data_IF_432110175998
#
_entry.id   IF_432110175998
#
_cell.length_a   1.000
_cell.length_b   1.000
_cell.length_c   1.000
_cell.angle_alpha   90.00
_cell.angle_beta   90.00
_cell.angle_gamma   90.00
#
_symmetry.space_group_name_H-M   'P 1'
#
loop_
_entity.id
_entity.type
_entity.pdbx_description
1 polymer ?
#
# COMPACT_ATOMS: atom_id res chain seq x y z
N UNK A 1 -9.69 43.66 -9.17
CA UNK A 1 -9.43 44.22 -7.63
C UNK A 1 -10.74 42.96 -7.30
N UNK A 2 -10.22 41.99 -7.01
CA UNK A 2 -11.10 40.74 -5.96
C UNK A 2 -10.56 39.41 -5.65
N UNK A 3 -10.59 39.85 -4.18
CA UNK A 3 -9.71 38.98 -3.44
C UNK A 3 -10.00 37.86 -2.95
N UNK A 4 -9.04 36.59 -2.61
CA UNK A 4 -8.86 35.58 -2.73
C UNK A 4 -9.82 34.87 -1.37
N UNK A 5 -10.08 33.90 -1.47
CA UNK A 5 -10.56 33.24 -0.34
C UNK A 5 -9.64 31.33 -1.04
N UNK A 6 -8.98 31.60 -0.18
CA UNK A 6 -8.33 30.28 0.21
C UNK A 6 -9.34 29.10 0.97
N UNK A 7 -10.10 28.11 0.11
CA UNK A 7 -10.42 27.34 1.45
C UNK A 7 -9.98 26.04 1.67
N UNK A 8 -9.25 25.72 2.78
CA UNK A 8 -8.31 24.55 2.28
C UNK A 8 -9.72 23.34 2.75
N UNK A 9 -9.44 22.82 1.55
CA UNK A 9 -10.62 21.39 1.78
C UNK A 9 -9.76 20.34 1.98
N UNK A 10 -9.87 19.93 3.52
CA UNK A 10 -9.36 18.79 3.46
C UNK A 10 -9.75 17.34 3.34
N UNK A 11 -9.56 17.41 2.33
CA UNK A 11 -10.53 15.78 1.11
C UNK A 11 -9.37 14.83 2.23
N UNK A 12 -10.26 14.09 2.73
CA UNK A 12 -10.23 12.35 3.26
C UNK A 12 -10.37 11.85 1.84
N UNK A 13 -9.37 11.69 1.10
CA UNK A 13 -9.05 10.44 0.03
C UNK A 13 -8.83 9.50 0.45
N UNK A 14 -10.07 8.74 0.12
CA UNK A 14 -10.28 7.20 0.00
C UNK A 14 -9.56 6.93 -1.18
N UNK A 15 -7.62 6.98 -1.39
CA UNK A 15 -7.41 6.42 -2.23
C UNK A 15 -7.21 5.28 -2.47
N UNK A 16 -7.89 4.35 -3.62
CA UNK A 16 -7.12 3.06 -4.02
C UNK A 16 -5.60 3.32 -4.27
N UNK A 17 -4.86 2.51 -3.34
CA UNK A 17 -3.37 2.93 -3.28
C UNK A 17 -2.87 2.38 -4.63
N UNK A 18 -2.14 3.11 -5.84
CA UNK A 18 -1.49 2.53 -6.71
C UNK A 18 -0.48 1.97 -6.10
N UNK A 19 -0.16 0.61 -6.08
CA UNK A 19 0.70 -0.39 -5.51
C UNK A 19 1.30 -0.07 -6.63
N UNK A 20 2.73 0.96 -6.45
CA UNK A 20 4.04 0.73 -7.19
C UNK A 20 4.68 -0.76 -6.41
N UNK A 21 3.89 -1.78 -7.55
CA UNK A 21 4.65 -3.38 -7.65
C UNK A 21 6.06 -2.89 -8.55
N UNK A 22 7.09 -2.46 -7.28
CA UNK A 22 8.03 -3.00 -7.92
C UNK A 22 8.43 -4.44 -8.69
N UNK A 23 8.66 -4.04 -10.26
CA UNK A 23 8.86 -5.49 -10.54
C UNK A 23 10.06 -6.00 -10.17
N UNK A 24 9.84 -7.51 -10.23
CA UNK A 24 11.34 -8.19 -9.08
C UNK A 24 12.31 -7.73 -10.28
N UNK A 25 13.42 -7.21 -9.56
CA UNK A 25 14.42 -6.66 -10.44
C UNK A 25 15.06 -7.85 -11.12
N UNK A 26 14.92 -7.70 -12.09
CA UNK A 26 15.91 -9.00 -13.26
C UNK A 26 17.34 -8.12 -13.12
N UNK A 27 18.32 -8.63 -12.16
CA UNK A 27 19.62 -8.61 -12.36
C UNK A 27 20.64 -7.56 -12.14
N UNK A 28 20.32 -6.79 -10.90
CA UNK A 28 21.31 -6.39 -10.16
C UNK A 28 22.52 -7.65 -9.15
N UNK A 29 23.94 -7.87 -9.77
CA UNK A 29 24.64 -8.66 -9.76
C UNK A 29 24.07 -8.97 -7.45
N UNK A 30 23.81 -9.79 -7.17
CA UNK A 30 23.13 -9.76 -5.92
C UNK A 30 24.35 -9.53 -5.04
N UNK A 31 24.60 -8.72 -4.77
CA UNK A 31 25.65 -8.62 -3.46
C UNK A 31 25.19 -9.73 -2.54
N UNK A 32 25.93 -10.55 -2.07
CA UNK A 32 25.71 -11.63 -1.41
C UNK A 32 25.54 -11.21 -0.09
N UNK A 33 25.54 -10.25 0.43
CA UNK A 33 24.93 -9.61 1.61
C UNK A 33 23.23 -9.65 1.56
N UNK A 34 22.56 -9.13 1.01
CA UNK A 34 21.19 -8.62 0.68
C UNK A 34 20.39 -9.99 0.64
N UNK A 35 21.01 -11.15 -0.24
CA UNK A 35 20.23 -12.54 -0.57
C UNK A 35 20.59 -13.19 0.91
N UNK A 36 21.77 -13.11 1.60
CA UNK A 36 21.58 -13.52 3.01
C UNK A 36 20.59 -12.67 3.84
N UNK A 37 20.78 -11.48 3.95
CA UNK A 37 19.99 -10.49 4.94
C UNK A 37 18.10 -11.34 4.83
N UNK A 38 17.84 -11.07 3.24
CA UNK A 38 16.66 -11.90 3.12
C UNK A 38 15.95 -13.42 3.29
N UNK A 39 17.25 -14.26 2.90
CA UNK A 39 17.32 -15.79 3.41
C UNK A 39 17.15 -15.82 4.90
N UNK A 40 17.56 -14.79 5.92
CA UNK A 40 17.56 -15.15 6.97
C UNK A 40 16.22 -14.90 8.09
N UNK A 41 15.76 -13.37 6.98
CA UNK A 41 14.01 -12.77 7.79
C UNK A 41 13.20 -14.28 7.09
N UNK A 42 13.44 -15.20 6.21
CA UNK A 42 12.66 -16.11 6.00
C UNK A 42 12.52 -16.50 6.62
N UNK A 43 13.17 -17.31 7.61
CA UNK A 43 13.83 -18.52 8.79
C UNK A 43 13.69 -18.07 9.84
N UNK A 44 13.55 -16.67 10.03
CA UNK A 44 12.98 -16.56 11.20
C UNK A 44 12.17 -16.83 12.18
N UNK A 45 11.44 -17.33 13.33
CA UNK A 45 10.73 -17.71 13.84
C UNK A 45 9.64 -16.67 13.96
N UNK A 46 9.85 -15.33 14.34
CA UNK A 46 8.97 -14.23 13.76
C UNK A 46 7.95 -14.17 12.28
N UNK A 47 8.99 -14.60 11.39
CA UNK A 47 8.45 -14.78 10.25
C UNK A 47 7.01 -15.39 9.55
N UNK A 48 6.01 -14.52 8.92
CA UNK A 48 4.97 -14.79 9.01
C UNK A 48 4.45 -14.98 10.38
N UNK A 49 4.21 -14.04 11.51
CA UNK A 49 3.35 -14.37 12.27
C UNK A 49 2.95 -12.87 12.71
N UNK A 50 1.93 -12.88 13.45
CA UNK A 50 0.98 -11.70 13.87
C UNK A 50 0.97 -11.83 15.81
N UNK A 51 0.97 -10.92 15.95
CA UNK A 51 0.79 -10.50 17.59
C UNK A 51 -0.19 -9.04 18.25
N UNK A 52 -0.97 -9.74 19.36
CA UNK A 52 -1.61 -8.48 20.01
C UNK A 52 -1.28 -8.43 21.24
N UNK A 53 -1.21 -6.55 21.31
CA UNK A 53 -0.53 -6.26 22.55
C UNK A 53 -1.14 -6.86 24.02
N UNK A 54 -0.67 -7.51 24.96
CA UNK A 54 -0.79 -7.57 26.05
C UNK A 54 -0.58 -6.53 27.34
N UNK A 55 0.81 -6.37 27.44
CA UNK A 55 1.10 -5.18 28.22
C UNK A 55 2.52 -4.77 27.83
N UNK A 56 2.70 -3.59 27.99
CA UNK A 56 4.11 -2.70 28.19
C UNK A 56 4.48 -2.57 29.51
N UNK A 57 5.76 -3.01 30.11
CA UNK A 57 5.87 -2.73 31.44
C UNK A 57 7.57 -1.84 31.24
N UNK A 58 7.48 -0.71 32.03
CA UNK A 58 8.64 -0.54 32.03
C UNK A 58 9.47 -0.42 33.16
N UNK A 59 10.44 0.39 32.89
CA UNK A 59 11.89 0.25 34.01
C UNK A 59 11.29 0.24 35.47
N UNK A 60 10.54 1.49 35.93
CA UNK A 60 9.81 1.57 37.06
C UNK A 60 8.71 1.24 37.46
N UNK A 61 8.45 -0.51 36.99
CA UNK A 61 7.41 -0.93 37.11
C UNK A 61 5.91 -0.45 36.65
N UNK A 62 5.94 0.42 36.47
CA UNK A 62 4.48 1.14 35.57
C UNK A 62 3.93 -0.36 34.22
N UNK A 63 2.85 -0.53 34.44
CA UNK A 63 2.37 -1.31 33.58
C UNK A 63 1.07 -0.52 33.01
N UNK A 64 1.65 -0.43 31.27
CA UNK A 64 0.82 -0.26 30.49
C UNK A 64 -0.55 -1.43 29.76
N UNK A 65 -1.80 -1.21 29.90
CA UNK A 65 -2.20 -1.92 29.17
C UNK A 65 -3.65 -1.80 27.86
N UNK A 66 -3.88 -2.51 26.93
CA UNK A 66 -5.08 -1.76 26.02
C UNK A 66 -6.14 -2.54 26.76
N UNK A 67 -7.25 -1.45 26.76
CA UNK A 67 -8.33 -2.23 26.61
C UNK A 67 -8.64 -2.89 25.80
N UNK A 68 -9.12 -2.64 24.50
CA UNK A 68 -8.70 -3.81 23.11
C UNK A 68 -7.38 -4.27 22.80
N UNK A 69 -6.87 -5.41 22.74
CA UNK A 69 -5.39 -5.67 22.24
C UNK A 69 -5.68 -6.02 21.08
N UNK A 70 -7.03 -6.31 20.10
CA UNK A 70 -6.62 -6.25 18.83
C UNK A 70 -6.59 -4.95 18.10
N UNK A 71 -6.51 -3.84 19.02
CA UNK A 71 -6.38 -2.48 18.24
C UNK A 71 -4.86 -2.18 18.03
N UNK A 72 -4.21 -2.94 19.02
CA UNK A 72 -2.35 -2.75 19.18
C UNK A 72 -1.89 -4.16 18.75
N UNK A 73 -1.94 -4.02 17.40
CA UNK A 73 -0.73 -5.26 16.62
C UNK A 73 0.37 -4.98 16.19
N UNK A 74 1.45 -6.20 15.73
CA UNK A 74 2.42 -6.01 15.14
C UNK A 74 2.40 -7.64 13.95
N UNK A 75 2.75 -7.28 13.26
CA UNK A 75 2.93 -8.13 11.99
C UNK A 75 4.07 -8.26 11.45
N UNK A 76 4.72 -9.56 11.52
CA UNK A 76 6.19 -9.52 10.73
C UNK A 76 6.00 -10.63 9.34
N UNK A 77 6.54 -9.83 8.57
CA UNK A 77 6.29 -10.24 6.91
C UNK A 77 7.24 -11.22 6.55
N UNK A 78 7.28 -12.72 5.76
CA UNK A 78 8.69 -13.22 5.74
C UNK A 78 9.21 -12.40 4.48
N UNK A 79 8.88 -11.30 3.65
CA UNK A 79 9.84 -9.79 3.25
C UNK A 79 10.01 -8.91 3.60
N UNK A 80 10.27 -8.99 5.44
CA UNK A 80 10.91 -8.12 5.87
C UNK A 80 10.20 -7.12 6.33
N UNK A 81 9.19 -6.70 5.20
CA UNK A 81 7.85 -5.58 6.37
C UNK A 81 7.44 -6.38 7.13
N UNK A 82 6.92 -5.25 7.92
CA UNK A 82 6.15 -5.22 9.14
C UNK A 82 5.32 -3.68 8.87
N UNK A 83 3.66 -4.49 9.69
CA UNK A 83 2.73 -3.84 9.50
C UNK A 83 2.24 -3.21 11.15
N UNK A 84 1.98 -2.71 11.67
CA UNK A 84 1.67 -2.18 13.10
C UNK A 84 0.30 -1.46 13.04
N UNK A 85 -0.47 -1.68 13.88
CA UNK A 85 -2.02 -1.16 14.39
C UNK A 85 -1.84 -0.58 15.67
N UNK A 86 -1.85 0.54 15.80
CA UNK A 86 -1.93 1.14 16.95
C UNK A 86 -2.81 2.50 17.05
N UNK A 87 -4.22 1.23 17.59
CA UNK A 87 -5.89 2.19 18.01
C UNK A 87 -5.99 2.50 16.75
N UNK A 88 -6.58 3.81 16.65
CA UNK A 88 -7.16 4.04 15.74
C UNK A 88 -5.62 4.63 14.31
N UNK A 89 -4.71 3.94 14.12
CA UNK A 89 -3.71 4.26 13.07
C UNK A 89 -3.05 3.07 12.77
N UNK A 90 -2.21 3.13 11.58
CA UNK A 90 -1.63 1.91 10.81
C UNK A 90 -0.70 2.73 10.69
N UNK A 91 0.83 1.65 10.91
CA UNK A 91 1.91 1.45 10.00
C UNK A 91 3.02 1.02 9.48
N UNK A 92 3.41 1.49 8.79
CA UNK A 92 4.17 -0.12 7.86
C UNK A 92 5.70 0.73 8.20
N UNK A 93 6.70 -0.72 8.35
CA UNK A 93 8.11 -0.10 8.15
C UNK A 93 9.00 -1.51 7.88
N UNK A 94 10.22 -1.23 8.48
CA UNK A 94 10.69 -3.17 8.22
C UNK A 94 11.29 -3.68 9.45
N UNK A 95 11.60 -5.08 9.24
CA UNK A 95 12.09 -5.57 10.35
C UNK A 95 13.16 -6.44 9.90
N UNK A 96 14.37 -6.42 10.73
CA UNK A 96 15.64 -7.07 10.54
C UNK A 96 15.82 -8.11 11.97
N UNK A 97 16.17 -9.43 11.91
CA UNK A 97 17.05 -10.00 12.45
C UNK A 97 18.35 -10.76 12.26
N UNK A 98 19.34 -10.11 12.46
CA UNK A 98 20.91 -10.64 12.17
C UNK A 98 21.72 -11.56 12.74
N UNK A 99 20.57 -11.95 14.11
CA UNK A 99 20.63 -13.06 14.90
C UNK A 99 19.74 -13.44 15.46
N UNK A 100 19.51 -14.95 15.81
CA UNK A 100 18.73 -14.99 17.21
C UNK A 100 18.53 -14.58 18.15
N UNK A 101 16.96 -14.14 18.62
CA UNK A 101 16.80 -12.74 19.34
C UNK A 101 17.21 -11.67 19.21
N UNK A 102 17.52 -11.15 18.45
CA UNK A 102 17.96 -10.56 17.95
C UNK A 102 16.81 -9.34 17.07
N UNK A 103 16.63 -8.43 17.58
CA UNK A 103 14.91 -7.68 16.27
C UNK A 103 15.47 -6.07 16.56
N UNK A 104 15.39 -5.18 15.20
CA UNK A 104 15.28 -3.90 14.79
C UNK A 104 14.22 -3.83 13.69
N UNK A 105 13.42 -2.47 14.12
CA UNK A 105 13.10 -2.06 13.21
C UNK A 105 13.49 -0.87 12.92
N UNK A 106 13.11 -0.56 11.72
CA UNK A 106 12.92 0.65 10.44
C UNK A 106 12.04 1.63 11.10
N UNK A 107 12.62 3.12 10.83
CA UNK A 107 11.15 3.94 11.27
C UNK A 107 9.76 3.34 10.56
N UNK A 108 9.12 3.46 11.14
CA UNK A 108 7.37 3.25 10.82
C UNK A 108 6.69 4.47 10.53
N UNK A 109 6.40 4.68 9.41
CA UNK A 109 5.28 4.88 8.24
C UNK A 109 4.24 5.43 9.06
N UNK A 110 3.67 5.93 9.46
CA UNK A 110 1.94 5.32 10.41
C UNK A 110 0.99 6.92 9.87
N UNK A 111 -0.53 6.37 9.87
CA UNK A 111 -1.36 7.57 9.47
C UNK A 111 -0.92 8.25 11.26
N UNK A 112 -2.03 9.50 10.75
CA UNK A 112 -1.97 10.35 12.06
C UNK A 112 -3.25 10.92 11.97
N UNK A 113 -3.97 9.87 12.33
CA UNK A 113 -5.36 10.63 12.76
C UNK A 113 -5.56 10.74 14.79
N UNK A 114 -6.26 11.54 14.94
CA UNK A 114 -6.42 11.79 16.28
C UNK A 114 -7.30 10.21 17.22
N UNK A 115 -6.45 9.66 17.89
CA UNK A 115 -7.44 8.58 18.68
C UNK A 115 -7.70 8.63 19.58
N UNK A 116 -9.04 8.41 20.29
CA UNK A 116 -9.58 8.56 21.40
C UNK A 116 -8.29 8.89 22.82
N UNK A 117 -9.22 10.02 23.89
CA UNK A 117 -8.10 10.18 24.86
C UNK A 117 -7.47 8.81 25.80
N UNK A 118 -7.75 8.04 25.93
CA UNK A 118 -7.11 6.59 26.53
C UNK A 118 -6.75 5.62 25.70
N UNK A 119 -6.03 6.35 24.45
CA UNK A 119 -5.74 5.84 23.16
C UNK A 119 -3.99 5.13 23.79
N UNK A 120 -3.64 4.40 23.90
CA UNK A 120 -1.67 4.13 24.43
C UNK A 120 -1.02 4.45 23.07
N UNK A 121 -1.86 4.68 21.73
CA UNK A 121 -0.73 4.92 20.16
C UNK A 121 0.22 5.35 20.64
N UNK A 122 0.52 6.69 21.22
CA UNK A 122 1.66 7.34 21.25
C UNK A 122 2.63 6.22 22.18
N UNK A 123 2.38 5.61 23.74
CA UNK A 123 3.03 4.67 24.10
C UNK A 123 4.02 3.56 23.35
N UNK A 124 2.55 3.07 22.38
CA UNK A 124 3.10 1.83 21.88
C UNK A 124 4.01 1.99 20.67
N UNK A 125 3.50 3.35 19.84
CA UNK A 125 4.45 3.98 18.85
C UNK A 125 6.02 4.21 19.38
N UNK A 126 6.07 5.25 20.05
CA UNK A 126 6.96 5.03 20.65
C UNK A 126 8.42 4.13 20.88
N UNK A 127 7.88 3.12 21.43
CA UNK A 127 8.63 1.62 21.72
C UNK A 127 9.67 1.71 20.44
N UNK A 128 8.98 0.72 19.51
CA UNK A 128 9.63 0.27 18.41
C UNK A 128 11.04 0.59 17.47
N UNK A 129 11.31 1.87 17.90
CA UNK A 129 13.04 2.87 17.89
C UNK A 129 13.82 2.00 18.44
N UNK A 130 13.08 1.66 19.52
CA UNK A 130 14.31 0.90 20.81
C UNK A 130 14.36 -0.61 21.17
N UNK A 131 13.36 -1.17 20.76
CA UNK A 131 13.82 -2.55 20.05
C UNK A 131 15.22 -3.20 20.29
N UNK A 132 15.41 -4.35 20.66
CA UNK A 132 17.21 -4.87 20.19
C UNK A 132 16.83 -6.34 20.34
N UNK A 133 16.14 -6.99 21.09
CA UNK A 133 15.75 -8.31 21.25
C UNK A 133 14.41 -8.42 21.58
N UNK A 134 14.34 -9.99 20.83
CA UNK A 134 13.01 -10.91 21.15
C UNK A 134 13.24 -11.79 22.21
N UNK A 135 11.93 -12.52 23.04
CA UNK A 135 12.21 -14.32 23.23
C UNK A 135 10.91 -14.19 22.78
N UNK A 136 10.66 -15.91 22.76
CA UNK A 136 9.47 -15.99 22.29
C UNK A 136 9.49 -17.62 23.48
N UNK A 137 8.27 -17.18 24.77
CA UNK A 137 8.24 -18.33 25.94
C UNK A 137 6.97 -18.10 25.99
N UNK A 138 6.31 -19.59 26.14
CA UNK A 138 5.40 -19.86 26.65
C UNK A 138 3.82 -19.42 25.85
N UNK A 139 4.59 -19.51 24.55
CA UNK A 139 3.48 -19.25 22.96
C UNK A 139 3.25 -17.41 22.84
N UNK A 140 4.29 -16.24 23.82
CA UNK A 140 4.08 -15.02 23.86
C UNK A 140 5.14 -14.70 23.70
N UNK A 141 5.58 -13.80 22.48
CA UNK A 141 6.15 -12.93 22.39
C UNK A 141 6.72 -11.59 23.07
N UNK A 142 7.86 -11.74 23.57
CA UNK A 142 8.77 -10.46 24.43
C UNK A 142 9.72 -9.50 23.73
N UNK A 143 8.99 -8.31 23.90
CA UNK A 143 10.67 -7.69 22.54
C UNK A 143 10.91 -6.94 24.06
N UNK A 144 12.21 -6.29 23.79
CA UNK A 144 13.20 -5.79 25.06
C UNK A 144 13.58 -4.82 24.13
N UNK A 145 13.83 -3.05 24.74
CA UNK A 145 14.18 -1.59 24.69
C UNK A 145 15.50 -2.07 25.03
N UNK A 146 16.56 -1.34 24.45
CA UNK A 146 17.43 -0.58 24.79
C UNK A 146 17.78 -0.39 26.18
N UNK A 147 19.21 -0.56 26.47
CA UNK A 147 19.02 0.24 27.67
C UNK A 147 18.03 0.24 29.64
N UNK A 148 17.70 -1.17 28.78
CA UNK A 148 16.24 -1.55 30.38
C UNK A 148 15.27 -0.67 30.29
N UNK A 149 14.64 -0.20 29.18
CA UNK A 149 13.72 0.41 28.94
C UNK A 149 12.55 -0.08 28.91
N UNK A 150 11.87 -0.76 28.61
CA UNK A 150 10.31 -1.12 28.56
C UNK A 150 10.38 -2.93 28.20
N UNK A 151 10.20 -3.67 28.82
CA UNK A 151 9.50 -5.01 27.82
C UNK A 151 8.19 -5.07 27.54
N UNK A 152 7.53 -5.33 26.40
CA UNK A 152 6.26 -5.57 25.62
C UNK A 152 6.27 -6.82 25.73
N UNK A 153 4.53 -6.86 26.34
CA UNK A 153 4.90 -8.83 25.42
C UNK A 153 3.52 -8.26 24.73
N UNK A 154 3.43 -9.48 23.86
CA UNK A 154 2.55 -9.71 23.40
C UNK A 154 1.83 -11.53 23.25
N UNK A 155 0.37 -11.64 22.92
CA UNK A 155 -0.03 -12.71 22.79
C UNK A 155 -0.03 -13.40 20.98
N UNK A 156 -0.14 -14.32 20.54
CA UNK A 156 -0.46 -14.73 19.15
C UNK A 156 -2.00 -14.11 18.93
N UNK A 157 -2.10 -13.47 17.37
CA UNK A 157 -3.02 -12.97 17.28
C UNK A 157 -3.49 -14.04 15.35
N UNK A 158 -4.66 -14.48 15.45
CA UNK A 158 -4.44 -15.23 14.40
C UNK A 158 -5.02 -14.49 13.21
N UNK A 159 -4.42 -14.91 12.14
CA UNK A 159 -4.74 -13.57 10.89
C UNK A 159 -5.56 -14.49 10.29
N UNK A 160 -7.08 -13.87 10.28
CA UNK A 160 -8.09 -14.63 9.45
C UNK A 160 -7.86 -14.81 8.21
N UNK A 161 -8.72 -15.58 7.55
CA UNK A 161 -8.59 -15.85 5.97
C UNK A 161 -9.60 -14.98 6.01
N UNK A 162 -9.10 -13.92 5.14
CA UNK A 162 -9.92 -13.24 4.56
C UNK A 162 -10.37 -13.24 3.11
N UNK A 163 -9.97 -13.74 2.19
CA UNK A 163 -10.04 -14.13 0.51
C UNK A 163 -9.30 -15.26 0.22
N UNK A 164 -10.13 -16.03 -0.87
CA UNK A 164 -9.08 -16.53 -1.90
C UNK A 164 -8.97 -16.04 -3.18
N UNK A 165 -8.21 -15.62 -4.40
CA UNK A 165 -7.90 -14.95 -5.15
C UNK A 165 -7.20 -16.09 -5.86
N UNK A 166 -7.28 -16.63 -7.35
CA UNK A 166 -6.53 -17.53 -8.42
C UNK A 166 -6.08 -18.49 -7.39
N UNK A 167 -6.72 -19.50 -6.48
CA UNK A 167 -6.60 -19.99 -5.46
C UNK A 167 -5.44 -20.31 -4.79
N UNK A 168 -5.32 -18.66 -4.45
CA UNK A 168 -4.03 -18.27 -3.39
C UNK A 168 -5.03 -17.70 -2.25
N UNK A 169 -4.48 -18.16 -0.83
CA UNK A 169 -5.55 -17.77 0.19
C UNK A 169 -4.29 -15.80 0.31
N UNK A 170 -5.62 -15.03 1.05
CA UNK A 170 -5.57 -13.90 1.60
C UNK A 170 -5.81 -13.63 2.82
N UNK A 171 -4.54 -13.50 3.56
CA UNK A 171 -4.58 -13.53 5.35
C UNK A 171 -4.87 -12.23 5.73
N UNK A 172 -5.96 -11.59 6.20
CA UNK A 172 -5.10 -9.84 6.53
C UNK A 172 -6.79 -10.18 7.53
N UNK A 173 -6.56 -9.28 8.57
CA UNK A 173 -7.35 -8.22 9.43
C UNK A 173 -8.00 -7.06 9.03
N UNK A 174 -7.38 -6.53 7.76
CA UNK A 174 -7.97 -4.96 7.42
C UNK A 174 -8.32 -5.51 5.83
N UNK A 175 -9.45 -5.01 5.88
CA UNK A 175 -10.44 -5.33 4.63
C UNK A 175 -10.13 -4.07 3.49
N UNK A 176 -9.49 -2.78 3.57
CA UNK A 176 -8.48 -2.49 2.72
C UNK A 176 -7.34 -3.21 1.67
N UNK A 177 -6.70 -3.78 2.60
CA UNK A 177 -5.49 -4.54 1.99
C UNK A 177 -6.00 -5.76 1.58
N UNK A 178 -7.05 -6.56 1.95
CA UNK A 178 -7.76 -7.28 1.15
C UNK A 178 -8.59 -7.12 -0.31
N UNK A 179 -8.76 -5.94 -0.11
CA UNK A 179 -9.24 -5.22 -1.10
C UNK A 179 -8.01 -5.07 -2.46
N UNK A 180 -6.91 -4.64 -1.79
CA UNK A 180 -5.85 -4.05 -2.64
C UNK A 180 -5.57 -5.15 -3.66
N UNK A 181 -5.12 -6.36 -2.36
CA UNK A 181 -4.68 -8.06 -3.10
C UNK A 181 -5.61 -8.37 -3.56
N UNK A 182 -6.85 -8.10 -3.55
CA UNK A 182 -7.71 -8.83 -4.94
C UNK A 182 -7.80 -8.15 -6.18
N UNK A 183 -7.66 -6.49 -5.77
CA UNK A 183 -7.85 -6.34 -7.20
C UNK A 183 -6.47 -6.27 -8.17
N UNK A 184 -5.22 -6.29 -7.31
CA UNK A 184 -4.10 -6.47 -7.97
C UNK A 184 -4.06 -7.39 -8.44
N UNK A 185 -4.18 -8.72 -7.78
CA UNK A 185 -4.22 -10.08 -8.41
C UNK A 185 -4.71 -10.12 -9.99
N UNK A 186 -6.16 -9.69 -9.65
CA UNK A 186 -7.14 -10.15 -10.85
C UNK A 186 -7.00 -9.04 -12.10
N UNK A 187 -6.60 -7.74 -11.72
CA UNK A 187 -5.90 -6.61 -12.98
C UNK A 187 -4.59 -7.47 -13.26
N UNK A 188 -3.79 -8.13 -12.69
CA UNK A 188 -2.33 -8.24 -12.94
C UNK A 188 -2.71 -9.32 -14.20
N UNK A 189 -4.09 -9.98 -13.99
CA UNK A 189 -4.07 -11.31 -14.95
C UNK A 189 -4.70 -10.94 -16.19
N UNK A 190 -6.21 -10.07 -15.56
CA UNK A 190 -6.15 -9.31 -17.01
C UNK A 190 -5.61 -8.50 -18.00
N UNK A 191 -4.28 -7.91 -17.32
CA UNK A 191 -3.04 -7.26 -18.01
C UNK A 191 -2.54 -8.16 -18.36
N UNK A 192 -2.27 -9.82 -18.11
CA UNK A 192 -1.23 -11.13 -18.99
C UNK A 192 -2.37 -11.04 -20.27
N UNK A 193 -3.20 -11.76 -19.84
CA UNK A 193 -4.26 -12.14 -20.72
C UNK A 193 -4.37 -11.09 -21.70
N UNK A 194 -3.86 -10.04 -21.75
CA UNK A 194 -4.62 -9.50 -22.85
C UNK A 194 -2.89 -8.49 -23.67
N UNK A 195 -2.12 -9.45 -22.76
CA UNK A 195 -0.75 -8.63 -23.36
C UNK A 195 -0.64 -7.22 -23.13
N UNK A 196 -1.18 -6.65 -22.12
CA UNK A 196 -0.86 -5.30 -21.28
C UNK A 196 0.48 -4.92 -20.82
N UNK A 197 1.10 -4.11 -21.50
CA UNK A 197 2.51 -3.74 -20.89
C UNK A 197 2.70 -1.90 -21.79
N UNK A 198 3.91 -2.01 -20.46
CA UNK A 198 4.10 -0.05 -21.00
C UNK A 198 5.85 -0.54 -21.69
N UNK A 199 5.73 -0.12 -23.06
CA UNK A 199 7.00 -0.14 -23.99
C UNK A 199 7.92 1.01 -23.57
N UNK A 200 9.23 0.90 -23.85
CA UNK A 200 10.28 1.69 -22.88
C UNK A 200 9.74 3.05 -23.73
N UNK A 201 9.60 3.09 -25.11
CA UNK A 201 9.39 3.98 -25.89
C UNK A 201 8.24 5.47 -24.85
N UNK A 202 7.08 4.45 -24.94
CA UNK A 202 6.10 5.51 -23.79
C UNK A 202 6.67 5.72 -22.81
N UNK A 203 7.55 4.70 -22.05
CA UNK A 203 7.98 5.08 -20.54
C UNK A 203 8.74 6.48 -20.63
N UNK A 204 9.66 6.67 -22.08
CA UNK A 204 10.46 7.69 -22.02
C UNK A 204 9.97 8.94 -22.26
N UNK A 205 8.83 8.96 -23.64
CA UNK A 205 7.73 9.78 -23.63
C UNK A 205 7.45 10.57 -22.68
N UNK A 206 6.54 9.28 -21.35
CA UNK A 206 5.89 10.16 -20.15
C UNK A 206 6.58 10.89 -19.27
N UNK A 207 8.26 10.39 -19.13
CA UNK A 207 9.43 11.18 -18.18
C UNK A 207 9.83 12.34 -19.11
N UNK A 208 10.05 12.34 -20.27
CA UNK A 208 10.20 13.81 -21.27
C UNK A 208 9.28 14.37 -20.81
N UNK A 209 7.91 14.20 -20.85
CA UNK A 209 6.44 15.01 -20.92
C UNK A 209 6.59 15.74 -18.85
N UNK A 210 6.89 14.94 -18.42
CA UNK A 210 6.94 14.89 -16.64
C UNK A 210 7.65 16.04 -16.22
N UNK A 211 8.70 15.84 -17.01
CA UNK A 211 10.10 17.00 -17.12
C UNK A 211 9.51 18.47 -17.70
N UNK A 212 9.48 18.20 -18.56
CA UNK A 212 8.30 19.71 -19.75
C UNK A 212 7.72 20.06 -18.37
N UNK A 213 6.87 19.54 -17.88
CA UNK A 213 5.56 20.12 -16.76
C UNK A 213 6.26 20.57 -15.52
N UNK A 214 7.23 19.88 -15.22
CA UNK A 214 8.58 20.28 -13.82
C UNK A 214 8.99 21.38 -14.56
N UNK A 215 9.19 21.71 -15.48
CA UNK A 215 10.33 22.93 -15.85
C UNK A 215 9.78 24.24 -16.05
N UNK A 216 8.23 24.12 -16.29
CA UNK A 216 7.32 24.99 -16.81
C UNK A 216 6.93 25.71 -15.36
N UNK A 217 6.65 24.98 -14.67
CA UNK A 217 6.41 25.18 -13.25
C UNK A 217 7.41 25.95 -12.06
N UNK A 218 8.48 25.67 -12.64
CA UNK A 218 10.06 25.95 -12.40
C UNK A 218 10.05 24.82 -11.09
N UNK A 219 9.87 24.12 -11.08
CA UNK A 219 10.42 22.64 -10.22
C UNK A 219 11.14 22.24 -10.02
N UNK A 220 12.31 22.33 -11.05
CA UNK A 220 12.91 21.19 -11.92
C UNK A 220 14.37 22.23 -11.17
N UNK A 221 14.87 21.52 -10.07
CA UNK A 221 15.94 21.85 -9.05
C UNK A 221 16.86 20.06 -9.44
N UNK A 222 17.03 19.74 -10.46
CA UNK A 222 17.84 18.74 -10.40
C UNK A 222 19.46 19.00 -10.48
N UNK A 223 19.81 20.30 -10.75
CA UNK A 223 20.97 20.74 -10.60
C UNK A 223 22.11 20.90 -9.43
N UNK A 224 21.15 19.97 -7.87
CA UNK A 224 21.99 20.02 -7.04
C UNK A 224 22.04 18.51 -6.44
N UNK A 225 21.76 17.66 -7.31
CA UNK A 225 21.34 16.23 -6.98
C UNK A 225 23.07 15.40 -7.24
N UNK A 226 23.42 14.32 -6.30
CA UNK A 226 24.84 13.30 -7.08
C UNK A 226 24.40 12.58 -8.09
N UNK A 227 25.17 12.47 -8.53
CA UNK A 227 25.45 11.36 -9.66
C UNK A 227 24.17 10.22 -9.17
N UNK A 228 24.21 9.61 -7.89
CA UNK A 228 23.60 8.42 -7.51
C UNK A 228 22.26 8.84 -6.95
N UNK A 229 21.56 10.22 -6.52
CA UNK A 229 20.58 10.83 -6.66
C UNK A 229 19.80 11.00 -7.89
N UNK A 230 20.48 11.59 -9.12
CA UNK A 230 20.03 12.03 -9.96
C UNK A 230 19.35 10.24 -10.55
N UNK A 231 20.47 9.04 -10.32
CA UNK A 231 19.78 7.61 -11.23
C UNK A 231 18.95 7.41 -10.39
N UNK A 232 18.60 7.42 -9.07
CA UNK A 232 17.59 6.85 -8.36
C UNK A 232 16.41 7.84 -8.76
N UNK A 233 16.24 8.85 -9.14
CA UNK A 233 15.10 9.81 -9.16
C UNK A 233 14.59 9.34 -10.69
N UNK A 234 15.75 8.85 -11.35
CA UNK A 234 15.12 8.59 -12.80
C UNK A 234 14.68 7.50 -12.61
N UNK A 235 15.21 6.32 -12.33
CA UNK A 235 13.96 5.41 -12.24
C UNK A 235 12.95 5.09 -11.20
N UNK A 236 12.57 6.42 -10.32
CA UNK A 236 11.66 6.19 -9.59
C UNK A 236 11.03 6.66 -10.92
N UNK A 237 10.87 7.75 -11.49
CA UNK A 237 10.12 8.42 -12.42
C UNK A 237 10.01 7.13 -13.64
N UNK A 238 10.69 6.66 -14.05
CA UNK A 238 10.34 5.45 -15.06
C UNK A 238 9.22 4.16 -14.86
N UNK A 239 9.46 3.96 -13.29
CA UNK A 239 8.91 3.29 -12.69
C UNK A 239 7.77 3.70 -12.40
N UNK A 240 6.95 4.99 -12.03
CA UNK A 240 6.10 5.79 -12.01
C UNK A 240 5.18 5.70 -13.42
N UNK A 241 6.34 5.71 -14.44
CA UNK A 241 5.36 5.87 -15.65
C UNK A 241 5.13 4.32 -16.38
N UNK A 242 6.02 3.77 -15.56
CA UNK A 242 5.57 1.92 -16.35
C UNK A 242 4.23 1.69 -15.94
N UNK A 243 3.96 2.25 -14.30
CA UNK A 243 2.58 2.06 -13.52
C UNK A 243 1.29 2.65 -14.27
N UNK A 244 1.87 4.03 -14.44
CA UNK A 244 0.57 5.26 -14.82
C UNK A 244 0.14 4.43 -16.18
N UNK A 245 1.01 4.15 -17.09
CA UNK A 245 0.49 3.65 -18.58
C UNK A 245 0.14 2.74 -18.55
N UNK A 246 0.68 1.60 -17.63
CA UNK A 246 -0.36 0.28 -17.65
C UNK A 246 -1.27 0.14 -17.29
N UNK A 247 -1.69 0.99 -15.97
CA UNK A 247 -2.87 1.62 -15.76
C UNK A 247 -4.00 1.99 -16.39
N UNK A 248 -3.76 3.08 -17.47
CA UNK A 248 -3.91 3.67 -18.60
C UNK A 248 -4.62 2.54 -18.97
N UNK A 249 -3.61 1.77 -20.11
CA UNK A 249 -4.18 0.96 -20.89
C UNK A 249 -4.87 -0.31 -20.33
N UNK A 250 -4.66 -0.61 -19.05
CA UNK A 250 -6.11 -1.36 -18.51
C UNK A 250 -7.09 -1.06 -18.54
N UNK A 251 -7.38 0.45 -18.08
CA UNK A 251 -8.59 0.94 -17.69
C UNK A 251 -8.84 0.87 -19.29
N UNK A 252 -8.88 1.58 -20.43
CA UNK A 252 -8.95 1.37 -21.70
C UNK A 252 -9.87 0.74 -21.81
N UNK A 253 -8.51 -1.17 -21.95
CA UNK A 253 -9.12 -1.98 -22.21
C UNK A 253 -10.68 -2.78 -21.41
N UNK A 254 -10.58 -2.31 -20.23
CA UNK A 254 -11.61 -2.67 -19.47
C UNK A 254 -13.03 -1.83 -19.85
N UNK A 255 -12.37 -0.75 -20.20
CA UNK A 255 -13.77 0.65 -20.76
C UNK A 255 -14.15 -0.20 -22.01
N UNK A 256 -13.17 -0.58 -22.91
CA UNK A 256 -13.72 -1.02 -24.10
C UNK A 256 -14.49 -2.22 -24.49
N UNK A 257 -14.57 -2.91 -23.37
CA UNK A 257 -14.95 -4.52 -23.18
C UNK A 257 -16.35 -4.49 -22.57
N UNK A 258 -16.40 -3.81 -21.48
CA UNK A 258 -17.90 -3.46 -20.80
C UNK A 258 -18.42 -2.42 -20.64
N UNK A 259 -17.82 -1.00 -21.13
CA UNK A 259 -18.22 0.38 -21.25
C UNK A 259 -18.72 1.09 -19.82
N UNK A 260 -19.37 1.62 -19.28
CA UNK A 260 -20.28 1.93 -18.34
C UNK A 260 -19.63 3.55 -17.81
N UNK A 261 -19.76 3.87 -17.13
CA UNK A 261 -19.71 5.14 -16.59
C UNK A 261 -18.23 5.17 -15.98
N UNK A 262 -17.58 6.29 -16.23
CA UNK A 262 -16.09 6.74 -15.75
C UNK A 262 -16.08 7.75 -14.90
N UNK A 263 -15.52 7.56 -13.97
CA UNK A 263 -14.86 8.72 -12.40
C UNK A 263 -13.41 9.11 -12.91
N UNK A 264 -13.62 10.29 -12.53
CA UNK A 264 -12.28 11.00 -12.25
C UNK A 264 -11.72 10.85 -11.07
N UNK A 265 -10.19 10.45 -11.10
CA UNK A 265 -9.60 10.16 -10.11
C UNK A 265 -8.50 10.87 -10.62
N UNK A 266 -7.15 11.32 -9.90
CA UNK A 266 -5.95 12.07 -9.98
C UNK A 266 -4.99 11.13 -10.53
N UNK A 267 -5.03 10.09 -11.18
CA UNK A 267 -3.90 9.33 -11.81
C UNK A 267 -4.73 9.62 -13.34
N UNK A 268 -5.69 9.97 -13.46
CA UNK A 268 -6.87 9.30 -14.82
C UNK A 268 -7.66 9.57 -14.93
N UNK A 269 -8.72 8.79 -16.11
CA UNK A 269 -9.76 8.34 -15.82
C UNK A 269 -9.38 6.84 -15.60
N UNK A 270 -11.15 6.59 -14.13
CA UNK A 270 -11.21 5.47 -14.02
C UNK A 270 -12.91 4.71 -14.65
N UNK A 271 -12.77 3.33 -14.81
CA UNK A 271 -13.78 3.50 -15.45
C UNK A 271 -14.85 1.78 -14.45
N UNK A 272 -15.69 2.38 -13.78
CA UNK A 272 -16.02 1.96 -12.39
C UNK A 272 -17.04 0.89 -12.96
N UNK A 273 -18.02 1.39 -13.70
CA UNK A 273 -18.72 0.15 -13.93
C UNK A 273 -18.19 -0.67 -14.71
N UNK A 274 -17.22 -0.54 -15.44
CA UNK A 274 -16.26 -1.87 -16.32
C UNK A 274 -15.79 -2.72 -14.80
N UNK A 275 -15.03 -2.11 -14.46
CA UNK A 275 -14.38 -2.70 -13.05
C UNK A 275 -15.64 -3.31 -12.30
N UNK A 276 -16.39 -2.80 -11.82
CA UNK A 276 -17.54 -3.97 -11.20
C UNK A 276 -17.82 -4.80 -12.25
N UNK A 277 -18.64 -4.88 -13.74
CA UNK A 277 -18.77 -5.84 -14.27
C UNK A 277 -17.67 -6.91 -14.24
N UNK A 278 -16.77 -6.61 -14.50
CA UNK A 278 -15.23 -7.70 -14.80
C UNK A 278 -15.08 -8.49 -13.30
N UNK A 279 -15.53 -7.69 -12.08
CA UNK A 279 -15.04 -8.36 -11.10
C UNK A 279 -16.17 -9.20 -10.75
N UNK A 280 -17.83 -8.60 -10.80
CA UNK A 280 -18.97 -9.75 -11.16
C UNK A 280 -18.55 -10.92 -11.59
N UNK A 281 -18.19 -10.91 -13.25
CA UNK A 281 -17.59 -12.18 -13.92
C UNK A 281 -16.51 -12.87 -13.01
N UNK A 282 -15.88 -12.37 -12.59
CA UNK A 282 -14.91 -12.96 -12.47
C UNK A 282 -14.92 -13.67 -10.58
N UNK A 283 -15.72 -12.97 -9.75
CA UNK A 283 -16.39 -13.57 -8.96
C UNK A 283 -17.37 -15.09 -9.57
N UNK A 284 -17.95 -14.72 -10.34
CA UNK A 284 -19.07 -15.98 -10.54
C UNK A 284 -18.80 -17.10 -11.47
N UNK A 285 -17.00 -16.48 -11.61
CA UNK A 285 -16.06 -17.61 -12.65
C UNK A 285 -15.34 -18.58 -11.25
N UNK A 286 -15.20 -18.14 -10.29
CA UNK A 286 -14.62 -18.38 -9.08
C UNK A 286 -13.52 -18.04 -9.23
N UNK A 287 -12.66 -17.04 -9.61
CA UNK A 287 -11.85 -16.68 -9.68
C UNK A 287 -11.27 -15.67 -8.46
N UNK A 288 -12.15 -15.30 -7.70
CA UNK A 288 -12.01 -15.43 -6.24
C UNK A 288 -13.62 -15.07 -5.23
N UNK A 289 -13.08 -15.20 -3.86
CA UNK A 289 -14.40 -15.39 -2.94
C UNK A 289 -13.82 -14.79 -1.60
N UNK A 290 -14.97 -13.60 -1.45
CA UNK A 290 -14.02 -13.33 0.19
C UNK A 290 -14.45 -14.18 1.32
N UNK A 291 -14.02 -13.91 2.23
CA UNK A 291 -14.40 -15.09 3.63
C UNK A 291 -15.32 -14.39 4.46
N UNK A 292 -15.33 -13.58 4.33
CA UNK A 292 -16.23 -12.39 5.65
C UNK A 292 -17.06 -11.85 5.26
N UNK A 293 -17.95 -11.40 5.63
CA UNK A 293 -19.22 -10.53 5.02
C UNK A 293 -19.11 -9.45 5.48
N UNK A 294 -18.62 -8.80 6.35
CA UNK A 294 -17.83 -7.50 6.27
C UNK A 294 -16.89 -7.02 5.25
N UNK A 295 -16.13 -7.62 5.15
CA UNK A 295 -15.36 -7.43 3.80
C UNK A 295 -15.97 -7.66 2.82
N UNK A 296 -16.43 -8.39 2.53
CA UNK A 296 -17.35 -8.21 1.04
C UNK A 296 -18.10 -7.08 0.72
N UNK A 297 -18.98 -6.87 2.22
CA UNK A 297 -20.34 -5.19 1.94
C UNK A 297 -18.47 -4.33 1.97
N UNK A 298 -17.66 -3.95 2.56
CA UNK A 298 -16.71 -2.92 2.20
C UNK A 298 -16.19 -3.30 1.07
N UNK A 299 -15.75 -4.30 0.24
CA UNK A 299 -15.12 -4.64 -0.73
C UNK A 299 -16.31 -3.81 -2.60
N UNK A 300 -17.36 -4.41 -2.14
CA UNK A 300 -18.65 -4.14 -2.90
C UNK A 300 -18.66 -2.52 -2.81
N UNK A 301 -19.04 -1.94 -1.68
CA UNK A 301 -19.06 -0.70 -1.58
C UNK A 301 -18.27 0.27 -2.32
N UNK A 302 -16.89 0.20 -2.70
CA UNK A 302 -16.51 1.26 -3.54
C UNK A 302 -16.94 1.46 -4.63
N UNK A 303 -17.61 0.15 -5.50
CA UNK A 303 -18.10 0.08 -6.71
C UNK A 303 -19.75 0.02 -6.90
N UNK A 304 -19.97 0.31 -5.88
CA UNK A 304 -21.79 0.23 -5.54
C UNK A 304 -22.13 1.55 -5.15
N UNK A 305 -21.53 2.88 -4.50
CA UNK A 305 -21.90 3.81 -3.74
C UNK A 305 -21.82 5.21 -4.79
N UNK A 306 -23.03 5.59 -5.41
CA UNK A 306 -22.59 6.28 -6.35
C UNK A 306 -21.75 8.09 -5.43
N UNK A 307 -22.28 8.24 -4.46
CA UNK A 307 -22.33 8.90 -3.61
C UNK A 307 -20.76 9.21 -3.11
N UNK A 308 -19.81 8.60 -3.63
CA UNK A 308 -18.51 8.61 -2.94
C UNK A 308 -17.44 8.71 -4.17
N UNK A 309 -18.05 8.91 -5.64
CA UNK A 309 -17.58 9.35 -6.95
C UNK A 309 -18.05 10.44 -7.54
N UNK A 310 -17.19 10.82 -8.13
CA UNK A 310 -17.06 12.43 -9.33
C UNK A 310 -17.08 11.74 -10.73
N UNK A 311 -18.51 11.20 -11.37
CA UNK A 311 -18.71 10.91 -12.64
C UNK A 311 -18.32 11.70 -13.76
N UNK A 312 -17.87 11.45 -14.62
CA UNK A 312 -18.14 12.21 -15.86
C UNK A 312 -19.33 12.56 -16.51
N UNK A 313 -19.57 13.91 -16.89
CA UNK A 313 -21.14 13.87 -17.16
C UNK A 313 -21.44 13.08 -18.63
N UNK A 314 -22.24 12.11 -18.54
CA UNK A 314 -22.77 11.24 -19.85
C UNK A 314 -23.49 12.06 -20.89
N UNK A 315 -22.37 11.01 -21.93
CA UNK A 315 -22.25 12.03 -23.18
C UNK A 315 -21.44 13.71 -23.60
N UNK A 316 -20.73 13.68 -22.25
CA UNK A 316 -19.96 14.90 -22.84
C UNK A 316 -18.36 14.82 -23.08
N UNK A 317 -18.03 15.92 -23.61
CA UNK A 317 -16.71 15.90 -24.33
C UNK A 317 -15.93 14.95 -23.66
N UNK A 318 -15.64 15.34 -22.78
CA UNK A 318 -14.68 14.90 -21.88
C UNK A 318 -14.78 13.41 -21.41
N UNK A 319 -15.61 12.70 -20.98
CA UNK A 319 -16.25 11.27 -21.14
C UNK A 319 -15.45 10.46 -22.41
N UNK A 320 -16.14 11.39 -23.67
CA UNK A 320 -15.77 10.65 -24.94
C UNK A 320 -14.38 10.83 -25.10
N UNK A 321 -13.42 11.51 -24.18
CA UNK A 321 -12.15 11.93 -24.25
C UNK A 321 -11.30 11.27 -23.86
N UNK A 322 -11.78 10.65 -22.15
CA UNK A 322 -11.34 10.35 -20.96
C UNK A 322 -10.14 9.22 -21.03
N UNK A 323 -10.48 8.69 -22.60
CA UNK A 323 -9.31 7.30 -22.95
C UNK A 323 -8.53 8.13 -24.41
N UNK A 324 -8.96 8.88 -24.88
CA UNK A 324 -8.39 9.20 -26.23
C UNK A 324 -6.64 9.57 -26.19
N UNK A 325 -6.69 10.38 -25.26
CA UNK A 325 -4.94 10.87 -25.24
C UNK A 325 -4.80 10.27 -24.02
N UNK A 326 -3.34 9.27 -24.19
CA UNK A 326 -2.64 8.85 -23.44
C UNK A 326 -1.78 9.78 -22.88
N UNK A 327 -1.43 9.30 -21.87
CA UNK A 327 -0.98 9.99 -20.60
C UNK A 327 0.83 10.64 -20.91
N UNK A 328 1.05 9.54 -21.75
CA UNK A 328 3.07 10.25 -22.63
C UNK A 328 2.99 10.46 -23.91
N UNK A 329 1.73 11.10 -24.33
CA UNK A 329 1.49 11.93 -25.06
C UNK A 329 1.75 13.44 -25.36
N UNK A 330 2.00 14.65 -25.49
CA UNK A 330 2.38 15.75 -24.99
C UNK A 330 0.78 16.37 -25.46
N UNK A 331 0.21 17.13 -24.00
CA UNK A 331 -1.06 17.39 -24.40
C UNK A 331 -0.51 19.50 -24.57
N UNK A 332 -1.22 19.49 -26.00
CA UNK A 332 -0.90 20.79 -26.36
C UNK A 332 -1.85 21.62 -25.57
N UNK A 333 -1.15 22.39 -24.54
CA UNK A 333 -1.70 23.54 -24.05
C UNK A 333 -1.31 24.76 -23.80
#
# INVERSE_FOLDING_TARGET
MLLRLLTTVVLTCACLPIVCHGSPQQGAPDSPAAAGASAAIANDPLAATAWQLVEIVSMNDHVDKPGDRSLYTVEFRRDGTTRVRADCNRGVGSWTSDSPGRLQFSQIAATQALCPPDSLHDRYMAEFPWVRSYVLHDGHLFLATMADGSIIEFEPMQIPLAATVLGEEVRTGDAGEMQEIVLTRLFDRYAEEQRIEAADAEIDAFVDNMRRGMRAEGLAAEDDLTVAEAAQAEQMRRDMGRSIIRQWKLNRALYRQYGGRIIFQQFGPEPLDAYRHYLEERRSAGDFTIHQNEFEEAFWRYFTTDSMHDFYESGSAEEKQAFSTPPWEPTDR
#
